data_IF_280593871762
#
_entry.id   IF_280593871762
#
_cell.length_a   1.000
_cell.length_b   1.000
_cell.length_c   1.000
_cell.angle_alpha   90.00
_cell.angle_beta   90.00
_cell.angle_gamma   90.00
#
_symmetry.space_group_name_H-M   'P 1'
#
loop_
_entity.id
_entity.type
_entity.pdbx_description
1 polymer ?
#
# COMPACT_ATOMS: atom_id res chain seq x y z
N UNK A 1 7.86 -10.98 24.22
CA UNK A 1 8.37 -10.03 22.90
C UNK A 1 7.16 -9.51 22.05
N UNK A 2 7.09 -8.48 22.47
CA UNK A 2 5.56 -7.18 22.28
C UNK A 2 5.67 -7.53 20.58
N UNK A 3 4.80 -8.40 19.79
CA UNK A 3 5.02 -8.31 18.24
C UNK A 3 4.04 -7.22 18.02
N UNK A 4 4.46 -6.40 17.69
CA UNK A 4 3.43 -4.79 17.16
C UNK A 4 3.03 -4.84 15.86
N UNK A 5 2.35 -5.32 15.16
CA UNK A 5 1.60 -5.33 14.26
C UNK A 5 1.40 -3.40 13.63
N UNK A 6 2.87 -3.09 13.32
CA UNK A 6 2.10 -1.62 13.05
C UNK A 6 1.95 -1.30 11.38
N UNK A 7 0.57 -0.74 11.10
CA UNK A 7 0.26 -0.35 9.72
C UNK A 7 1.67 0.26 10.33
N UNK A 8 2.18 0.09 8.52
CA UNK A 8 3.38 0.47 8.13
C UNK A 8 3.84 2.00 8.64
N UNK A 9 4.30 2.74 9.78
CA UNK A 9 5.01 3.51 9.92
C UNK A 9 6.24 4.24 8.96
N UNK A 10 5.77 5.46 8.25
CA UNK A 10 6.91 6.01 7.35
C UNK A 10 8.15 5.30 7.81
N UNK A 11 8.66 4.27 6.77
CA UNK A 11 9.94 3.82 7.10
C UNK A 11 10.87 4.92 8.16
N UNK A 12 11.94 3.67 8.62
CA UNK A 12 12.63 4.61 9.63
C UNK A 12 13.67 5.56 8.95
N UNK A 13 13.52 4.78 7.70
CA UNK A 13 14.97 5.42 6.71
C UNK A 13 13.92 7.20 6.49
N UNK A 14 12.88 7.57 6.68
CA UNK A 14 12.45 9.00 6.55
C UNK A 14 12.96 9.90 7.52
N UNK A 15 13.01 9.26 8.63
CA UNK A 15 13.51 9.54 10.38
C UNK A 15 15.29 10.21 10.32
N UNK A 16 16.30 9.91 9.12
CA UNK A 16 17.31 9.51 8.94
C UNK A 16 18.07 10.85 8.54
N UNK A 17 17.61 11.38 7.54
CA UNK A 17 18.50 12.55 6.55
C UNK A 17 17.78 13.28 5.67
N UNK A 18 16.59 14.69 5.63
CA UNK A 18 16.99 15.37 7.26
C UNK A 18 15.50 14.46 7.39
N UNK A 19 15.90 13.99 9.25
CA UNK A 19 14.79 13.45 10.09
C UNK A 19 13.94 14.54 10.09
N UNK A 20 12.63 13.84 9.47
CA UNK A 20 11.46 14.52 10.16
C UNK A 20 10.98 14.18 11.70
N UNK A 21 10.44 14.78 12.36
CA UNK A 21 9.90 15.36 13.36
C UNK A 21 8.86 14.19 13.76
N UNK A 22 9.03 13.16 14.42
CA UNK A 22 7.68 12.05 14.32
C UNK A 22 6.37 12.48 14.11
N UNK A 23 5.66 13.95 14.76
CA UNK A 23 4.95 14.43 14.36
C UNK A 23 4.57 14.65 12.72
N UNK A 24 5.89 15.70 11.82
CA UNK A 24 5.57 15.55 10.53
C UNK A 24 5.50 14.51 10.12
N UNK A 25 6.22 13.25 9.95
CA UNK A 25 5.91 12.12 9.76
C UNK A 25 4.55 11.67 10.04
N UNK A 26 3.85 11.68 10.69
CA UNK A 26 2.34 11.55 11.14
C UNK A 26 1.97 11.94 10.01
N UNK A 27 1.53 13.44 9.87
CA UNK A 27 0.80 14.33 9.01
C UNK A 27 1.25 13.56 7.77
N UNK A 28 3.08 13.55 6.82
CA UNK A 28 2.86 12.80 5.71
C UNK A 28 2.25 11.89 5.58
N UNK A 29 2.36 10.83 6.80
CA UNK A 29 1.58 9.62 6.18
C UNK A 29 0.12 9.65 6.41
N UNK A 30 -0.27 10.51 7.21
CA UNK A 30 -1.84 11.00 6.91
C UNK A 30 -2.35 11.31 5.59
N UNK A 31 -1.56 12.35 5.04
CA UNK A 31 -1.45 12.75 3.55
C UNK A 31 -1.39 11.63 2.35
N UNK A 32 -0.75 10.58 2.92
CA UNK A 32 -0.79 9.33 2.16
C UNK A 32 -1.95 8.74 1.73
N UNK A 33 -2.00 8.54 3.25
CA UNK A 33 -3.61 7.89 3.08
C UNK A 33 -4.54 7.91 3.15
N UNK A 34 -4.77 9.57 2.66
CA UNK A 34 -5.53 10.34 1.90
C UNK A 34 -5.46 10.54 0.47
N UNK A 35 -4.40 10.62 0.17
CA UNK A 35 -4.34 10.22 -1.41
C UNK A 35 -4.67 9.01 -1.66
N UNK A 36 -4.30 8.02 -1.16
CA UNK A 36 -4.23 6.47 -1.61
C UNK A 36 -5.75 6.51 -1.44
N UNK A 37 -6.79 6.59 -0.14
CA UNK A 37 -8.02 6.20 -0.37
C UNK A 37 -8.90 7.10 -1.29
N UNK A 38 -8.54 8.38 -1.99
CA UNK A 38 -9.14 8.93 -2.59
C UNK A 38 -8.94 8.54 -4.19
N UNK A 39 -8.34 7.91 -4.93
CA UNK A 39 -7.30 7.10 -5.79
C UNK A 39 -8.26 5.73 -5.77
N UNK A 40 -8.64 5.12 -4.50
CA UNK A 40 -9.84 4.25 -4.33
C UNK A 40 -10.90 4.55 -4.66
N UNK A 41 -11.34 5.65 -4.12
CA UNK A 41 -13.04 6.38 -4.42
C UNK A 41 -12.98 6.33 -6.05
N UNK A 42 -11.89 7.02 -6.38
CA UNK A 42 -11.65 7.36 -8.23
C UNK A 42 -12.11 6.39 -9.14
N UNK A 43 -11.20 5.28 -8.39
CA UNK A 43 -11.56 3.78 -9.24
C UNK A 43 -12.67 3.19 -9.14
N UNK A 44 -13.30 3.57 -7.76
CA UNK A 44 -14.73 3.34 -7.85
C UNK A 44 -15.75 3.93 -9.13
N UNK A 45 -15.91 4.44 -9.70
CA UNK A 45 -16.76 4.74 -10.68
C UNK A 45 -16.10 4.13 -11.82
N UNK A 46 -15.16 3.43 -11.80
CA UNK A 46 -15.22 3.08 -13.07
C UNK A 46 -15.16 1.49 -12.85
N UNK A 47 -15.14 0.97 -12.03
CA UNK A 47 -15.17 -0.95 -11.48
C UNK A 47 -15.88 -1.08 -9.97
N UNK A 48 -16.24 -2.04 -10.49
CA UNK A 48 -17.03 -2.21 -8.55
C UNK A 48 -15.90 -2.88 -7.87
N UNK A 49 -15.47 -2.03 -6.78
CA UNK A 49 -14.15 -1.97 -5.71
C UNK A 49 -15.30 -1.08 -4.50
N UNK A 50 -14.84 -1.69 -2.93
CA UNK A 50 -15.13 -0.66 -2.09
C UNK A 50 -13.64 -0.86 -1.60
N UNK A 51 -13.25 0.32 -0.61
CA UNK A 51 -12.27 0.86 -0.18
C UNK A 51 -12.28 0.54 1.07
N UNK A 52 -11.10 -0.24 1.12
CA UNK A 52 -11.14 -0.42 3.44
C UNK A 52 -9.73 0.40 3.30
N UNK A 53 -9.28 0.91 4.84
CA UNK A 53 -8.28 1.11 5.35
C UNK A 53 -7.85 0.31 6.65
N UNK A 54 -7.21 -0.56 6.34
CA UNK A 54 -6.78 -1.75 7.35
C UNK A 54 -5.94 -1.00 8.49
N UNK A 55 -6.19 -1.27 9.47
CA UNK A 55 -5.82 -0.64 10.86
C UNK A 55 -5.31 -1.56 11.84
N UNK A 56 -4.21 -1.11 12.83
CA UNK A 56 -3.99 -2.00 13.92
C UNK A 56 -3.15 -0.90 15.16
N UNK A 57 -3.71 -1.02 16.46
CA UNK A 57 -4.16 -1.73 17.47
C UNK A 57 -5.65 -1.17 17.36
N UNK A 58 -6.33 -2.51 17.70
CA UNK A 58 -7.93 -1.81 18.01
C UNK A 58 -8.04 -0.56 18.92
N UNK A 59 -8.99 0.18 18.89
CA UNK A 59 -9.75 1.51 19.15
C UNK A 59 -8.39 2.78 18.84
N UNK A 60 -7.87 2.57 17.74
CA UNK A 60 -7.44 3.52 16.86
C UNK A 60 -8.58 4.20 15.71
N UNK A 61 -9.97 3.58 15.60
CA UNK A 61 -10.43 4.10 14.49
C UNK A 61 -10.57 5.61 14.70
N UNK A 62 -11.01 6.23 15.63
CA UNK A 62 -11.09 7.45 15.63
C UNK A 62 -10.46 8.56 14.95
N UNK A 63 -8.47 7.88 15.69
CA UNK A 63 -7.90 8.87 15.24
C UNK A 63 -7.54 8.55 13.54
N UNK A 64 -7.50 7.90 12.64
CA UNK A 64 -7.37 7.46 11.61
C UNK A 64 -8.76 7.75 10.65
N UNK A 65 -9.72 8.11 11.09
CA UNK A 65 -10.94 8.35 9.89
C UNK A 65 -11.37 9.87 9.88
N UNK A 66 -10.78 10.96 10.32
CA UNK A 66 -10.79 11.60 9.41
C UNK A 66 -9.61 12.00 8.20
N UNK A 67 -8.44 10.58 7.95
CA UNK A 67 -7.88 10.81 7.23
C UNK A 67 -8.14 10.04 6.09
N UNK A 68 -9.58 9.62 5.91
CA UNK A 68 -9.38 8.89 4.87
C UNK A 68 -10.49 9.43 4.38
N UNK A 69 -10.52 9.07 2.72
CA UNK A 69 -11.86 9.62 1.60
C UNK A 69 -12.73 8.79 2.04
N UNK A 70 -14.03 9.94 2.22
CA UNK A 70 -15.26 9.78 1.97
C UNK A 70 -15.69 7.98 1.45
N UNK A 71 -16.56 7.40 2.44
CA UNK A 71 -17.02 5.95 2.15
C UNK A 71 -15.50 4.39 2.12
N UNK A 72 -14.71 5.62 2.50
CA UNK A 72 -13.46 4.66 2.90
C UNK A 72 -14.15 3.68 4.16
N UNK A 73 -14.43 2.51 4.47
CA UNK A 73 -14.38 1.73 5.37
C UNK A 73 -13.19 1.13 6.06
N UNK A 74 -13.48 0.84 8.06
CA UNK A 74 -12.27 0.41 8.31
C UNK A 74 -12.41 -1.33 8.54
N UNK A 75 -10.76 -1.49 8.82
CA UNK A 75 -11.04 -3.25 9.02
C UNK A 75 -9.97 -3.23 9.87
N UNK A 76 -10.42 -3.98 11.23
CA UNK A 76 -8.76 -4.29 11.78
C UNK A 76 -8.49 -5.75 10.90
N UNK A 77 -7.00 -5.40 11.44
CA UNK A 77 -5.71 -6.24 10.51
C UNK A 77 -4.69 -6.24 12.03
N UNK A 78 -5.06 -6.55 12.69
CA UNK A 78 -3.81 -6.43 13.83
C UNK A 78 -2.86 -8.21 14.01
N UNK A 79 -3.63 -9.29 13.03
CA UNK A 79 -2.73 -10.71 13.02
C UNK A 79 -3.47 -12.06 13.56
N UNK A 80 -4.78 -11.41 14.52
CA UNK A 80 -5.07 -12.45 15.67
C UNK A 80 -5.89 -13.55 14.72
N UNK A 81 -5.95 -13.36 13.61
CA UNK A 81 -6.72 -14.77 12.95
C UNK A 81 -5.49 -15.90 13.05
N UNK A 82 -6.24 -17.03 13.47
CA UNK A 82 -5.36 -18.39 12.65
C UNK A 82 -4.92 -17.87 11.81
N UNK A 83 -3.15 -18.41 11.74
CA UNK A 83 -2.41 -18.54 9.70
C UNK A 83 -1.48 -20.13 10.13
N UNK A 84 -1.51 -20.54 9.37
CA UNK A 84 -0.66 -21.62 8.80
C UNK A 84 1.05 -21.80 9.18
N UNK A 85 1.63 -22.50 9.51
CA UNK A 85 3.26 -22.17 9.50
C UNK A 85 3.80 -21.39 8.61
N UNK A 86 4.29 -20.73 8.91
CA UNK A 86 5.27 -19.72 7.29
C UNK A 86 4.88 -18.16 7.78
N UNK A 87 3.78 -18.34 7.71
CA UNK A 87 2.76 -16.94 7.94
C UNK A 87 3.12 -16.02 9.41
N UNK A 88 3.87 -15.36 9.26
CA UNK A 88 4.20 -14.41 10.06
C UNK A 88 4.46 -12.97 10.55
N UNK A 89 4.90 -11.95 11.59
CA UNK A 89 4.89 -11.13 11.63
C UNK A 89 3.47 -10.16 10.52
N UNK A 90 4.11 -9.05 9.83
CA UNK A 90 3.78 -8.22 8.57
C UNK A 90 2.44 -8.98 7.90
N UNK A 91 3.02 -10.79 7.55
CA UNK A 91 2.30 -11.41 6.78
C UNK A 91 0.86 -11.81 7.47
N UNK A 92 0.95 -12.18 9.04
CA UNK A 92 0.07 -12.18 9.68
C UNK A 92 -1.47 -10.97 9.60
N UNK A 93 -1.12 -9.56 9.41
CA UNK A 93 -1.57 -8.60 8.89
C UNK A 93 -2.72 -8.33 8.02
N UNK A 94 -1.45 -8.55 6.50
CA UNK A 94 -2.36 -8.73 5.19
C UNK A 94 -3.20 -9.73 5.28
N UNK A 95 -2.94 -11.53 5.83
CA UNK A 95 -3.80 -12.54 5.96
C UNK A 95 -4.91 -11.99 6.72
N UNK A 96 -5.27 -10.96 7.54
CA UNK A 96 -5.81 -10.90 8.47
C UNK A 96 -7.20 -10.16 7.87
N UNK A 97 -6.41 -8.70 7.38
CA UNK A 97 -7.15 -7.86 6.34
C UNK A 97 -7.61 -8.97 5.21
N UNK A 98 -7.05 -9.93 4.39
CA UNK A 98 -7.66 -10.06 2.93
C UNK A 98 -8.94 -11.36 3.61
N UNK A 99 -8.83 -12.15 4.38
CA UNK A 99 -9.85 -13.11 5.30
C UNK A 99 -11.26 -12.19 5.42
N UNK A 100 -10.85 -11.41 6.66
CA UNK A 100 -12.06 -10.18 6.65
C UNK A 100 -12.47 -9.14 5.91
N UNK A 101 -12.09 -9.33 4.28
CA UNK A 101 -12.89 -8.82 2.96
C UNK A 101 -13.69 -9.88 2.17
N UNK A 102 -12.73 -11.32 2.39
CA UNK A 102 -13.71 -12.09 1.55
C UNK A 102 -14.78 -12.89 3.03
N UNK A 103 -14.63 -12.48 4.10
CA UNK A 103 -15.78 -12.72 5.25
C UNK A 103 -17.35 -11.68 5.10
N UNK A 104 -16.49 -11.11 4.58
CA UNK A 104 -17.57 -10.02 4.03
C UNK A 104 -18.15 -9.94 2.50
N UNK A 105 -18.08 -11.40 1.81
CA UNK A 105 -18.68 -11.38 0.86
C UNK A 105 -17.87 -11.33 -0.13
N UNK A 106 -16.71 -10.47 -0.52
CA UNK A 106 -15.82 -9.68 -1.69
C UNK A 106 -15.39 -11.13 -2.46
N UNK A 107 -16.09 -11.07 -3.78
CA UNK A 107 -14.90 -11.97 -4.05
C UNK A 107 -13.58 -11.60 -4.86
N UNK A 108 -13.55 -10.49 -4.28
CA UNK A 108 -11.77 -10.70 -4.81
C UNK A 108 -11.23 -9.54 -3.68
N UNK A 109 -9.95 -9.78 -3.07
CA UNK A 109 -9.63 -9.05 -2.11
C UNK A 109 -8.13 -8.36 -2.58
N UNK A 110 -7.36 -7.49 -1.95
CA UNK A 110 -6.34 -6.69 -2.20
C UNK A 110 -6.03 -5.78 -1.09
N UNK A 111 -4.54 -5.83 -1.13
CA UNK A 111 -3.71 -5.37 0.03
C UNK A 111 -2.88 -4.13 -1.34
N UNK A 112 -2.77 -2.87 -0.43
CA UNK A 112 -2.68 -1.79 -1.09
C UNK A 112 -1.52 -0.87 -0.56
N UNK A 113 -0.57 -0.28 -0.52
CA UNK A 113 0.67 0.40 0.25
C UNK A 113 -0.04 1.84 0.27
N UNK A 114 -0.10 2.36 1.95
CA UNK A 114 -0.35 3.44 2.16
C UNK A 114 0.34 4.63 1.41
N UNK A 115 1.60 4.57 1.65
CA UNK A 115 2.76 5.03 0.95
C UNK A 115 3.21 5.12 -0.47
N UNK A 116 2.13 4.94 -1.43
CA UNK A 116 1.93 5.21 -2.94
C UNK A 116 1.23 6.62 -3.19
N UNK A 117 1.37 7.48 -2.57
CA UNK A 117 0.26 8.73 -2.76
C UNK A 117 -0.01 9.03 -4.35
N UNK A 118 0.91 8.66 -5.33
CA UNK A 118 1.06 9.24 -6.48
C UNK A 118 0.39 7.85 -7.80
N UNK A 119 0.27 6.56 -7.01
CA UNK A 119 -0.20 5.92 -7.79
C UNK A 119 -1.62 6.12 -8.43
N UNK A 120 -1.74 5.74 -9.87
CA UNK A 120 -2.54 6.40 -11.04
C UNK A 120 -3.74 5.38 -10.83
N UNK A 121 -5.22 6.29 -10.94
CA UNK A 121 -6.12 5.91 -10.74
C UNK A 121 -6.42 4.70 -11.70
N UNK A 122 -5.77 4.35 -13.28
CA UNK A 122 -5.74 3.81 -13.94
C UNK A 122 -5.26 1.93 -13.56
N UNK A 123 -4.19 2.30 -12.93
CA UNK A 123 -3.50 1.18 -12.27
C UNK A 123 -4.48 0.32 -11.49
N UNK A 124 -5.24 0.83 -10.65
CA UNK A 124 -6.32 0.28 -9.43
C UNK A 124 -7.50 -0.10 -10.37
N UNK A 125 -7.61 0.30 -11.86
CA UNK A 125 -9.01 0.09 -12.43
C UNK A 125 -8.30 -1.17 -12.95
N UNK A 126 -7.37 -1.19 -13.60
CA UNK A 126 -6.34 -2.38 -14.05
C UNK A 126 -6.28 -3.51 -13.50
N UNK A 127 -6.10 -3.45 -12.61
CA UNK A 127 -5.55 -4.45 -11.32
C UNK A 127 -7.57 -5.38 -11.26
N UNK A 128 -8.38 -4.07 -10.59
CA UNK A 128 -9.69 -4.92 -10.64
C UNK A 128 -9.76 -5.63 -11.48
N UNK A 129 -10.02 -4.68 -12.76
CA UNK A 129 -10.51 -5.60 -14.05
C UNK A 129 -9.51 -6.67 -14.15
N UNK A 130 -8.67 -7.08 -13.93
CA UNK A 130 -7.96 -8.35 -14.16
C UNK A 130 -8.37 -9.27 -13.01
N UNK A 131 -8.37 -9.21 -12.11
CA UNK A 131 -9.10 -9.87 -11.02
C UNK A 131 -10.58 -10.67 -10.85
N UNK A 132 -11.02 -9.39 -11.28
CA UNK A 132 -12.73 -9.72 -11.96
C UNK A 132 -12.89 -10.34 -13.15
N UNK A 133 -12.01 -10.29 -14.24
CA UNK A 133 -12.34 -11.52 -15.56
C UNK A 133 -11.65 -12.88 -15.20
N UNK A 134 -10.81 -12.76 -14.38
CA UNK A 134 -9.95 -13.85 -13.77
C UNK A 134 -10.09 -14.84 -13.85
N UNK A 135 -9.75 -15.77 -13.64
CA UNK A 135 -10.02 -17.37 -13.13
C UNK A 135 -10.32 -17.56 -11.56
N UNK A 136 -10.42 -17.90 -10.26
CA UNK A 136 -10.04 -18.33 -9.29
C UNK A 136 -8.53 -18.13 -8.81
N UNK A 137 -8.24 -19.12 -9.64
CA UNK A 137 -6.09 -18.62 -9.44
C UNK A 137 -5.68 -17.96 -9.61
N UNK A 138 -6.39 -16.70 -10.44
CA UNK A 138 -5.95 -15.29 -10.72
C UNK A 138 -5.88 -14.47 -9.36
N UNK A 139 -4.13 -14.24 -9.67
CA UNK A 139 -3.46 -12.83 -8.94
C UNK A 139 -2.94 -12.05 -9.63
N UNK A 140 -2.89 -10.87 -9.15
CA UNK A 140 -2.20 -9.69 -9.77
C UNK A 140 -1.60 -9.04 -8.70
N UNK A 141 -0.24 -8.65 -8.92
CA UNK A 141 0.81 -7.98 -8.23
C UNK A 141 1.57 -6.96 -8.81
N UNK A 142 1.94 -6.01 -7.75
CA UNK A 142 2.32 -4.33 -8.58
C UNK A 142 3.64 -4.44 -7.61
N UNK A 143 4.32 -4.29 -8.54
CA UNK A 143 5.86 -4.83 -7.51
C UNK A 143 6.32 -3.06 -7.64
N UNK A 144 7.27 -2.70 -6.49
CA UNK A 144 8.18 -1.23 -5.81
C UNK A 144 9.08 -1.65 -6.35
N UNK A 145 10.20 -0.55 -7.02
CA UNK A 145 11.40 -0.39 -7.38
C UNK A 145 12.63 -0.97 -6.30
N UNK A 146 11.95 -0.81 -4.40
CA UNK A 146 12.93 -1.25 -3.85
C UNK A 146 12.82 -2.85 -3.61
N UNK A 147 11.95 -3.48 -4.24
CA UNK A 147 12.05 -4.84 -4.37
C UNK A 147 10.49 -5.77 -3.16
N UNK A 148 9.57 -4.34 -2.62
CA UNK A 148 8.28 -5.15 -2.14
C UNK A 148 7.46 -4.86 -3.36
N UNK A 149 6.15 -4.29 -2.55
CA UNK A 149 5.02 -4.55 -3.80
C UNK A 149 3.87 -3.52 -3.23
N UNK A 150 3.33 -3.03 -3.60
CA UNK A 150 2.64 -1.50 -3.66
C UNK A 150 1.19 -2.33 -3.71
N UNK A 151 0.80 -3.58 -4.76
CA UNK A 151 -0.78 -3.78 -4.95
C UNK A 151 0.01 -5.53 -4.97
N UNK A 152 -1.37 -6.31 -4.14
CA UNK A 152 -1.29 -7.54 -4.42
C UNK A 152 -2.86 -8.08 -4.15
N UNK A 153 -3.44 -8.80 -5.20
CA UNK A 153 -4.51 -9.00 -5.33
C UNK A 153 -4.97 -10.24 -5.42
N UNK A 154 -6.01 -11.17 -4.80
CA UNK A 154 -6.03 -12.59 -5.18
C UNK A 154 -8.03 -12.64 -5.02
N UNK A 155 -7.96 -13.73 -5.83
CA UNK A 155 -9.73 -14.28 -5.57
C UNK A 155 -10.68 -15.18 -4.99
N UNK A 156 -8.81 -15.67 -4.15
CA UNK A 156 -9.22 -16.54 -3.23
C UNK A 156 -8.57 -15.85 -1.84
N UNK A 157 -8.46 -16.38 -0.29
CA UNK A 157 -7.90 -16.18 0.71
C UNK A 157 -6.72 -17.25 0.16
N UNK A 158 -5.52 -16.95 -0.55
CA UNK A 158 -4.24 -17.65 -0.28
C UNK A 158 -3.25 -17.68 0.45
N UNK A 159 -3.39 -18.19 1.98
CA UNK A 159 -2.41 -17.71 3.22
C UNK A 159 -0.77 -18.54 2.83
N UNK A 160 -0.81 -18.91 1.96
CA UNK A 160 1.03 -19.33 1.18
C UNK A 160 1.20 -18.04 0.30
N UNK A 161 0.64 -17.21 0.09
CA UNK A 161 1.50 -16.13 -0.41
C UNK A 161 1.96 -15.20 0.54
N UNK A 162 1.68 -15.37 1.81
CA UNK A 162 2.31 -15.06 2.88
C UNK A 162 3.10 -14.98 3.56
N UNK A 163 3.27 -16.69 3.43
CA UNK A 163 4.10 -17.52 4.15
C UNK A 163 5.77 -17.11 3.41
N UNK A 164 6.80 -17.48 4.25
CA UNK A 164 7.84 -17.63 4.48
C UNK A 164 8.26 -16.66 3.56
N UNK A 165 7.95 -15.11 4.08
CA UNK A 165 7.97 -14.07 3.45
C UNK A 165 9.20 -12.86 4.34
N UNK A 166 10.91 -12.48 3.56
CA UNK A 166 11.61 -11.97 4.28
C UNK A 166 11.03 -10.87 4.90
N UNK A 167 10.28 -9.87 5.51
CA UNK A 167 9.59 -8.70 5.33
C UNK A 167 10.41 -7.77 5.41
N UNK A 168 10.52 -6.46 5.19
CA UNK A 168 10.95 -5.37 5.31
C UNK A 168 12.26 -5.80 4.19
N UNK A 169 12.27 -6.34 3.28
CA UNK A 169 13.98 -6.86 2.60
C UNK A 169 13.73 -6.76 1.36
N UNK A 170 14.43 -5.84 0.11
CA UNK A 170 14.32 -6.03 -1.15
C UNK A 170 14.41 -7.00 -2.08
N UNK A 171 13.84 -8.33 -1.27
CA UNK A 171 12.98 -9.53 -2.11
C UNK A 171 11.96 -10.06 -1.82
N UNK A 172 11.16 -8.96 -1.16
CA UNK A 172 9.64 -9.16 -0.96
C UNK A 172 8.64 -9.80 -2.10
N UNK A 173 8.86 -9.20 -3.17
CA UNK A 173 8.27 -9.16 -4.37
C UNK A 173 7.95 -10.35 -5.21
N UNK A 174 9.76 -10.66 -5.04
CA UNK A 174 10.32 -11.79 -5.90
C UNK A 174 10.02 -13.03 -5.12
N UNK A 175 9.73 -12.96 -3.75
CA UNK A 175 9.27 -13.97 -2.66
C UNK A 175 8.05 -14.05 -2.99
N UNK A 176 7.40 -13.36 -3.01
CA UNK A 176 5.91 -13.22 -3.25
C UNK A 176 5.48 -14.10 -4.34
N UNK A 177 6.16 -13.82 -5.98
CA UNK A 177 6.11 -14.36 -6.90
C UNK A 177 6.10 -16.06 -6.90
N UNK A 178 7.62 -16.26 -6.71
CA UNK A 178 8.18 -17.74 -6.13
C UNK A 178 6.38 -18.14 -5.41
N UNK A 179 6.30 -18.01 -4.25
CA UNK A 179 4.96 -18.46 -3.69
C UNK A 179 3.66 -18.41 -4.60
N UNK A 180 3.72 -17.62 -5.49
CA UNK A 180 2.33 -17.89 -6.17
C UNK A 180 2.39 -18.71 -7.37
N UNK A 181 3.86 -18.53 -7.80
CA UNK A 181 3.98 -20.17 -8.63
C UNK A 181 4.30 -21.23 -7.90
N UNK A 182 4.70 -21.68 -6.49
CA UNK A 182 4.30 -22.99 -5.82
C UNK A 182 2.85 -23.32 -5.61
N UNK A 183 2.50 -22.13 -5.11
CA UNK A 183 0.70 -22.52 -5.74
C UNK A 183 0.09 -22.56 -6.77
N UNK A 184 0.96 -22.64 -7.72
CA UNK A 184 0.24 -22.63 -8.92
C UNK A 184 -0.69 -21.19 -9.45
N UNK A 185 -0.82 -20.46 -8.71
CA UNK A 185 -1.66 -19.00 -9.23
C UNK A 185 -1.34 -18.87 -10.50
N UNK A 186 -2.28 -17.84 -11.27
CA UNK A 186 -2.15 -17.16 -12.47
C UNK A 186 -1.81 -15.84 -11.95
N UNK A 187 -0.32 -15.61 -11.82
CA UNK A 187 0.17 -14.46 -11.23
C UNK A 187 0.17 -13.43 -12.43
N UNK A 188 -0.63 -12.07 -12.35
CA UNK A 188 -0.26 -11.51 -13.36
C UNK A 188 0.26 -9.87 -12.82
N UNK A 189 1.43 -9.44 -13.68
CA UNK A 189 2.21 -8.11 -12.92
C UNK A 189 1.21 -6.51 -13.34
N UNK A 190 1.58 -5.87 -12.41
CA UNK A 190 1.31 -4.61 -13.13
C UNK A 190 2.44 -3.57 -13.13
N UNK A 191 2.35 -2.45 -13.74
CA UNK A 191 3.86 -1.57 -14.08
C UNK A 191 4.32 -1.35 -12.50
N UNK A 192 5.21 -1.50 -12.50
CA UNK A 192 6.53 -1.12 -11.88
C UNK A 192 6.12 0.48 -10.77
N UNK A 193 6.37 0.22 -9.81
CA UNK A 193 6.13 1.73 -9.20
C UNK A 193 7.25 2.00 -8.06
N UNK A 194 6.72 3.51 -7.16
CA UNK A 194 7.50 3.23 -6.12
C UNK A 194 6.96 3.51 -4.62
N UNK A 195 7.30 3.77 -3.57
CA UNK A 195 6.74 3.96 -2.36
C UNK A 195 7.55 4.90 -1.37
N UNK A 196 7.27 5.83 -0.85
CA UNK A 196 7.85 6.81 0.07
C UNK A 196 8.21 6.23 1.33
N UNK A 197 9.73 6.20 1.48
CA UNK A 197 10.34 5.74 2.13
C UNK A 197 11.36 6.38 2.69
N UNK A 198 11.94 7.30 1.90
CA UNK A 198 13.07 8.18 2.03
C UNK A 198 12.69 9.66 1.32
N UNK A 199 14.39 10.46 1.77
CA UNK A 199 14.19 11.59 1.30
C UNK A 199 14.30 11.39 0.09
N UNK A 200 14.58 10.81 -0.80
CA UNK A 200 14.96 10.74 -2.51
C UNK A 200 13.71 10.38 -2.92
N UNK A 201 12.86 9.16 -2.74
CA UNK A 201 11.46 9.40 -2.99
C UNK A 201 10.57 10.28 -2.75
N UNK A 202 10.68 10.85 -1.70
CA UNK A 202 9.73 12.17 -1.45
C UNK A 202 10.59 13.91 -2.41
N UNK A 203 11.83 13.50 -2.54
CA UNK A 203 12.37 14.38 -3.82
C UNK A 203 11.49 13.83 -5.16
N UNK A 204 11.71 13.07 -5.43
CA UNK A 204 11.05 12.08 -6.64
C UNK A 204 9.55 12.47 -6.68
N UNK A 205 8.90 12.60 -5.74
CA UNK A 205 7.44 12.86 -5.36
C UNK A 205 7.48 13.67 -5.43
N UNK A 206 7.74 14.99 -5.12
CA UNK A 206 7.94 17.13 -5.55
C UNK A 206 7.86 17.03 -6.74
N UNK A 207 9.62 16.48 -7.69
CA UNK A 207 9.62 16.43 -8.70
C UNK A 207 8.43 16.26 -10.03
N UNK A 208 8.23 14.99 -9.34
CA UNK A 208 6.90 14.42 -10.58
C UNK A 208 5.52 15.22 -10.68
N UNK A 209 5.36 15.95 -9.62
CA UNK A 209 4.04 16.10 -8.97
C UNK A 209 4.18 17.78 -8.89
N UNK A 210 4.93 17.95 -9.40
CA UNK A 210 5.63 19.98 -9.52
C UNK A 210 4.55 19.89 -10.89
N UNK A 211 3.34 21.04 -11.04
CA UNK A 211 2.27 21.21 -11.69
C UNK A 211 1.54 20.90 -12.26
N UNK A 212 1.31 19.29 -11.41
CA UNK A 212 0.18 18.26 -11.58
C UNK A 212 -0.85 18.18 -10.37
N UNK A 213 -2.57 17.85 -10.36
CA UNK A 213 -2.66 17.66 -10.14
C UNK A 213 -2.92 16.24 -8.66
N UNK A 214 -1.84 15.56 -9.24
CA UNK A 214 -1.43 14.40 -8.56
C UNK A 214 -1.26 14.20 -6.77
N UNK A 215 -1.49 13.70 -6.06
CA UNK A 215 -1.41 13.84 -4.61
C UNK A 215 -1.47 15.09 -3.73
N UNK A 216 -2.79 15.55 -3.81
CA UNK A 216 -3.18 16.90 -3.49
C UNK A 216 -2.74 16.86 -1.90
N UNK A 217 -3.46 16.30 -1.21
CA UNK A 217 -2.86 16.23 0.35
C UNK A 217 -1.51 15.83 0.57
N UNK A 218 -0.60 15.08 -0.12
CA UNK A 218 0.26 14.81 0.25
C UNK A 218 1.64 16.22 -0.22
N UNK A 219 1.02 16.69 -1.48
CA UNK A 219 1.54 17.96 -1.80
C UNK A 219 0.88 19.20 -0.42
N UNK A 220 0.14 19.38 -0.03
CA UNK A 220 -0.15 20.08 0.77
C UNK A 220 0.54 20.30 1.85
N UNK A 221 0.32 18.78 2.60
CA UNK A 221 1.66 18.71 3.88
C UNK A 221 3.43 18.58 3.29
N UNK A 222 3.70 18.44 2.28
CA UNK A 222 5.04 18.52 2.13
C UNK A 222 5.46 20.31 2.12
N UNK A 223 4.25 20.60 1.65
CA UNK A 223 4.65 22.41 1.47
C UNK A 223 4.06 23.15 2.80
N UNK A 224 3.27 22.48 3.91
CA UNK A 224 3.55 22.83 5.42
C UNK A 224 4.73 21.98 6.00
N UNK A 225 5.71 21.60 5.29
CA UNK A 225 6.80 20.91 6.46
C UNK A 225 7.89 22.22 6.16
N UNK A 226 7.42 22.84 4.58
CA UNK A 226 8.54 23.22 4.74
C UNK A 226 9.83 22.59 3.45
N UNK A 227 9.70 21.82 3.23
CA UNK A 227 10.59 20.84 2.41
C UNK A 227 11.08 21.55 1.08
N UNK A 228 12.31 21.35 1.08
CA UNK A 228 13.16 21.78 0.35
C UNK A 228 12.91 21.29 -1.12
N UNK A 229 11.79 21.93 -2.32
CA UNK A 229 12.00 21.70 -3.47
C UNK A 229 13.20 21.54 -4.12
N UNK A 230 13.51 20.36 -5.09
CA UNK A 230 15.00 19.73 -5.37
C UNK A 230 14.67 20.83 -6.74
N UNK A 231 16.09 21.57 -6.71
CA UNK A 231 16.20 22.36 -8.55
C UNK A 231 16.51 21.17 -9.20
N UNK A 232 16.17 21.33 -10.21
CA UNK A 232 15.80 20.67 -11.40
C UNK A 232 17.43 20.72 -11.34
N UNK A 233 18.15 19.64 -11.88
CA UNK A 233 19.73 19.52 -12.61
C UNK A 233 19.12 20.15 -13.78
N UNK A 234 19.45 21.43 -14.49
CA UNK A 234 19.48 21.51 -16.23
C UNK A 234 20.49 20.57 -16.60
N UNK A 235 20.20 19.60 -17.25
CA UNK A 235 20.93 19.13 -18.42
C UNK A 235 21.03 19.85 -19.22
N UNK A 236 22.17 20.70 -19.09
CA UNK A 236 22.52 21.34 -20.56
C UNK A 236 22.91 20.38 -21.88
N UNK A 237 22.42 20.54 -22.60
CA UNK A 237 22.26 19.97 -23.99
C UNK A 237 23.59 20.04 -24.35
#
# INVERSE_FOLDING_TARGET
>A
MRNRCHGKVPSRRLFQDPPLRPEQAARLSAAFLRDVTETMRAAAASVPIAGYAAYAPAGTEEALTPHLAPGTSLILADGSVPAPAGVEGFGRCLLHAVRALFDRGHTAACVLSSDTPTLPTATLVTAATLLLTGSERRAVIGACDDGGYYFLGMRRPHAGLFADIAWSTDTVAAQTRDRAAALGLDLVELPLWYDIDDAASLDRLVQETSGSNAAPWTRHAIGALGWPVPMRSSCAA
#
